data_IF_584767100839
#
_entry.id   IF_584767100839
#
_cell.length_a   1.000
_cell.length_b   1.000
_cell.length_c   1.000
_cell.angle_alpha   90.00
_cell.angle_beta   90.00
_cell.angle_gamma   90.00
#
_symmetry.space_group_name_H-M   'P 1'
#
loop_
_entity.id
_entity.type
_entity.pdbx_description
1 polymer ?
#
# COMPACT_ATOMS: atom_id res chain seq x y z
N UNK A 1 -15.53 57.02 32.34
CA UNK A 1 -14.32 56.63 33.15
C UNK A 1 -13.99 55.06 31.86
N UNK A 2 -12.28 54.70 31.73
CA UNK A 2 -12.08 53.95 30.72
C UNK A 2 -11.97 52.51 31.56
N UNK A 3 -11.89 51.60 30.78
CA UNK A 3 -11.95 50.22 31.34
C UNK A 3 -11.30 49.54 30.37
N UNK A 4 -10.34 49.53 29.37
CA UNK A 4 -9.32 48.62 28.61
C UNK A 4 -8.99 47.33 29.35
N UNK A 5 -9.64 46.48 28.91
CA UNK A 5 -9.05 44.58 28.70
C UNK A 5 -8.07 44.41 27.75
N UNK A 6 -6.90 44.63 28.02
CA UNK A 6 -5.89 43.96 27.09
C UNK A 6 -5.50 42.78 27.68
N UNK A 7 -5.83 41.68 26.32
CA UNK A 7 -5.04 40.61 26.29
C UNK A 7 -3.56 40.46 26.37
N UNK A 8 -3.00 39.85 27.28
CA UNK A 8 -1.39 39.30 26.88
C UNK A 8 -1.02 38.51 26.43
N UNK A 9 -0.47 39.02 24.78
CA UNK A 9 0.21 37.24 24.24
C UNK A 9 1.47 37.29 25.11
N UNK A 10 1.68 36.00 25.65
CA UNK A 10 2.99 35.36 26.06
C UNK A 10 3.55 34.40 24.94
N UNK A 11 4.93 35.08 24.54
CA UNK A 11 5.14 34.36 23.41
C UNK A 11 6.37 33.23 24.23
N UNK A 12 6.26 31.45 23.30
CA UNK A 12 7.12 30.44 23.88
C UNK A 12 8.32 31.17 23.67
N UNK A 13 9.27 30.96 24.96
CA UNK A 13 10.91 30.97 24.99
C UNK A 13 11.62 29.58 24.38
N UNK A 14 12.02 29.86 23.18
CA UNK A 14 12.99 28.64 22.58
C UNK A 14 14.20 28.78 23.26
N UNK A 15 14.92 27.99 23.74
CA UNK A 15 15.96 28.00 24.02
C UNK A 15 17.23 27.64 22.62
N UNK A 16 17.74 29.00 22.44
CA UNK A 16 19.17 29.07 21.80
C UNK A 16 20.19 28.85 22.78
N UNK A 17 20.09 27.43 22.12
CA UNK A 17 21.70 26.88 22.00
C UNK A 17 21.70 25.18 22.41
N UNK A 18 22.22 24.65 21.91
CA UNK A 18 23.03 23.02 21.25
C UNK A 18 24.32 23.42 21.57
N UNK A 19 25.38 22.43 22.37
CA UNK A 19 26.50 22.66 22.13
C UNK A 19 26.98 21.70 21.06
N UNK A 20 28.09 21.94 20.40
CA UNK A 20 28.65 21.13 19.60
C UNK A 20 29.07 19.46 20.01
N UNK A 21 29.01 18.48 19.58
CA UNK A 21 29.19 17.48 19.66
C UNK A 21 30.75 17.58 19.64
N UNK A 22 31.39 17.16 20.75
CA UNK A 22 32.97 17.17 19.76
C UNK A 22 33.22 15.57 20.39
N UNK A 23 33.91 14.82 19.80
CA UNK A 23 33.64 13.64 20.15
C UNK A 23 35.61 12.88 19.48
N UNK A 24 36.11 12.93 20.44
CA UNK A 24 37.63 12.93 20.18
C UNK A 24 38.43 11.41 19.50
N UNK A 25 37.37 10.93 19.14
CA UNK A 25 37.81 9.52 18.66
C UNK A 25 37.58 9.33 17.10
N UNK A 26 37.50 10.24 16.42
CA UNK A 26 36.85 10.73 15.26
C UNK A 26 38.50 10.40 14.28
N UNK A 27 38.48 9.14 13.80
CA UNK A 27 40.00 9.24 13.22
C UNK A 27 39.73 8.98 10.99
N UNK A 28 40.09 9.96 10.71
CA UNK A 28 39.98 10.07 9.00
C UNK A 28 40.26 8.69 8.74
N UNK A 29 39.52 8.40 7.66
CA UNK A 29 40.02 7.07 6.19
C UNK A 29 40.77 8.05 5.42
N UNK A 30 42.00 7.67 5.49
CA UNK A 30 43.19 7.80 4.57
C UNK A 30 42.94 7.64 2.92
N UNK A 31 42.96 8.28 1.96
CA UNK A 31 42.65 8.08 0.45
C UNK A 31 43.01 6.76 0.09
N UNK A 32 41.97 5.49 -0.46
CA UNK A 32 42.81 4.68 -1.47
C UNK A 32 42.06 4.89 -2.71
N UNK A 33 43.24 4.97 -3.94
CA UNK A 33 42.75 5.41 -5.33
C UNK A 33 42.24 4.08 -6.01
N UNK A 34 41.72 4.45 -7.05
CA UNK A 34 40.17 3.47 -7.71
C UNK A 34 41.81 3.05 -8.88
N UNK A 35 41.49 1.69 -8.91
CA UNK A 35 42.64 1.00 -9.91
C UNK A 35 41.26 0.65 -11.08
N UNK A 36 41.35 1.63 -11.94
CA UNK A 36 41.45 1.03 -13.46
C UNK A 36 40.77 -0.35 -13.70
N UNK A 37 39.72 -0.36 -14.66
CA UNK A 37 38.93 -1.61 -15.32
C UNK A 37 38.35 -1.04 -16.65
N UNK A 38 38.44 -1.61 -17.69
CA UNK A 38 38.54 -0.77 -18.94
C UNK A 38 36.78 -1.26 -19.58
N UNK A 39 37.03 0.04 -19.91
CA UNK A 39 35.51 0.34 -21.27
C UNK A 39 35.98 -0.81 -22.47
N UNK A 40 34.43 -1.45 -23.17
CA UNK A 40 34.52 -2.37 -24.06
C UNK A 40 33.39 -2.34 -24.77
N UNK A 41 33.29 -1.37 -26.19
CA UNK A 41 32.14 -1.37 -26.99
C UNK A 41 32.94 0.10 -27.68
N UNK A 42 32.63 0.26 -29.32
CA UNK A 42 31.51 -0.23 -30.22
C UNK A 42 31.72 -1.36 -30.96
N UNK A 43 30.80 -1.36 -32.32
CA UNK A 43 29.61 -0.94 -33.05
C UNK A 43 29.08 -1.58 -34.07
N UNK A 44 28.13 -1.53 -34.86
CA UNK A 44 26.73 -2.41 -35.54
C UNK A 44 27.32 -3.07 -36.97
N UNK A 45 26.34 -3.42 -36.99
CA UNK A 45 26.35 -3.58 -38.84
C UNK A 45 24.76 -3.87 -38.96
N UNK A 46 24.18 -3.38 -40.58
CA UNK A 46 22.49 -3.04 -40.34
C UNK A 46 22.35 -4.37 -41.53
N UNK A 47 21.03 -5.39 -41.33
CA UNK A 47 20.57 -5.30 -43.25
C UNK A 47 19.46 -6.02 -42.50
N UNK A 48 18.00 -5.41 -42.63
CA UNK A 48 17.30 -5.36 -43.71
C UNK A 48 15.50 -6.53 -43.52
N UNK A 49 14.48 -6.02 -43.23
CA UNK A 49 13.34 -7.20 -43.14
C UNK A 49 12.99 -7.74 -44.56
N UNK A 50 12.65 -8.91 -44.24
CA UNK A 50 11.39 -9.29 -45.62
C UNK A 50 10.39 -10.19 -44.78
N UNK A 51 9.24 -10.26 -45.50
CA UNK A 51 8.18 -11.14 -45.59
C UNK A 51 7.93 -12.67 -45.91
N UNK A 52 7.61 -13.39 -46.10
CA UNK A 52 6.58 -14.44 -46.69
C UNK A 52 5.00 -14.52 -46.88
N UNK A 53 4.21 -14.83 -47.71
CA UNK A 53 3.02 -14.48 -47.76
C UNK A 53 1.90 -15.79 -47.03
N UNK A 54 0.73 -14.76 -47.17
CA UNK A 54 -0.43 -15.19 -46.82
C UNK A 54 -1.39 -16.02 -48.05
N UNK A 55 -1.34 -17.78 -47.67
CA UNK A 55 -2.19 -18.10 -48.47
C UNK A 55 -3.70 -18.88 -47.92
N UNK A 56 -4.38 -19.32 -48.90
CA UNK A 56 -5.88 -19.52 -48.15
C UNK A 56 -6.24 -21.10 -47.86
N UNK A 57 -7.44 -20.87 -47.45
CA UNK A 57 -8.60 -22.23 -47.29
C UNK A 57 -7.94 -23.64 -48.01
N UNK A 58 -8.82 -24.58 -47.41
CA UNK A 58 -9.90 -25.19 -47.95
C UNK A 58 -10.65 -26.21 -46.35
N UNK A 59 -12.08 -26.30 -46.96
CA UNK A 59 -12.92 -26.86 -46.20
C UNK A 59 -12.95 -28.60 -46.11
N UNK A 60 -13.64 -29.09 -44.95
CA UNK A 60 -14.64 -30.11 -44.79
C UNK A 60 -14.84 -30.77 -43.59
N UNK A 61 -15.87 -30.72 -43.17
CA UNK A 61 -16.74 -32.11 -42.10
C UNK A 61 -15.96 -32.47 -41.24
N UNK A 62 -16.86 -32.89 -39.99
CA UNK A 62 -17.05 -34.09 -38.88
C UNK A 62 -18.31 -34.18 -38.29
N UNK A 63 -18.59 -35.20 -38.25
CA UNK A 63 -20.20 -35.33 -37.89
C UNK A 63 -20.02 -36.13 -36.34
N UNK A 64 -21.37 -36.47 -36.30
CA UNK A 64 -21.75 -36.42 -35.13
C UNK A 64 -22.24 -37.96 -34.64
N UNK A 65 -21.88 -38.31 -33.21
CA UNK A 65 -21.95 -39.56 -32.61
C UNK A 65 -21.80 -38.87 -31.14
N UNK A 66 -22.86 -40.34 -30.32
CA UNK A 66 -22.96 -39.63 -29.31
C UNK A 66 -22.63 -40.67 -27.92
N UNK A 67 -22.85 -40.14 -26.69
CA UNK A 67 -22.26 -40.36 -25.25
C UNK A 67 -22.04 -42.07 -24.98
N UNK A 68 -21.26 -42.77 -24.06
CA UNK A 68 -21.94 -43.47 -23.27
C UNK A 68 -21.10 -43.49 -22.01
N UNK A 69 -21.86 -43.58 -20.66
CA UNK A 69 -21.71 -43.59 -19.24
C UNK A 69 -22.42 -44.66 -19.11
N UNK A 70 -22.36 -45.47 -18.11
CA UNK A 70 -21.09 -45.76 -16.82
C UNK A 70 -20.64 -46.94 -16.16
N UNK A 71 -18.81 -47.09 -15.60
CA UNK A 71 -19.17 -48.39 -14.59
C UNK A 71 -18.17 -47.60 -13.91
N UNK A 72 -18.62 -47.48 -12.63
CA UNK A 72 -17.81 -47.32 -10.71
C UNK A 72 -17.21 -48.77 -10.93
N UNK A 73 -15.81 -48.56 -10.35
CA UNK A 73 -15.00 -49.32 -9.76
C UNK A 73 -14.31 -49.23 -8.18
N UNK A 74 -13.78 -49.95 -7.58
CA UNK A 74 -14.05 -49.87 -6.16
C UNK A 74 -12.82 -49.03 -5.58
N UNK A 75 -12.82 -48.57 -4.40
CA UNK A 75 -11.93 -47.97 -3.60
C UNK A 75 -11.27 -49.66 -3.02
N UNK A 76 -10.31 -49.05 -2.79
CA UNK A 76 -9.06 -49.69 -1.63
C UNK A 76 -7.69 -48.53 -1.20
N UNK A 77 -7.60 -48.48 0.07
CA UNK A 77 -6.70 -48.00 0.61
C UNK A 77 -4.66 -47.59 0.18
N UNK A 78 -4.25 -46.63 0.76
CA UNK A 78 -3.53 -46.10 1.48
C UNK A 78 -3.12 -44.45 1.75
N UNK A 79 -3.01 -44.40 2.96
CA UNK A 79 -2.70 -42.81 3.40
C UNK A 79 -1.70 -42.32 2.88
N UNK A 80 -1.47 -41.62 1.90
CA UNK A 80 -0.68 -39.80 2.80
C UNK A 80 -1.66 -38.78 2.95
N UNK A 81 -1.83 -38.21 3.87
CA UNK A 81 -3.03 -36.99 3.38
C UNK A 81 -1.16 -36.08 3.92
N UNK A 82 -1.31 -35.71 2.31
CA UNK A 82 -0.27 -34.46 2.11
C UNK A 82 -0.79 -33.05 3.05
N UNK A 83 -0.38 -32.58 3.99
CA UNK A 83 -0.28 -31.26 4.54
C UNK A 83 -0.15 -30.54 2.97
N UNK A 84 -1.22 -30.01 2.58
CA UNK A 84 -1.16 -29.19 1.78
C UNK A 84 -1.61 -28.03 2.47
N UNK A 85 -0.75 -27.27 2.56
CA UNK A 85 -1.00 -25.65 3.73
C UNK A 85 -2.59 -25.00 3.31
N UNK A 86 -3.46 -25.22 4.03
CA UNK A 86 -4.81 -25.00 3.46
C UNK A 86 -4.80 -23.84 2.94
N UNK A 87 -4.48 -23.32 1.85
CA UNK A 87 -4.91 -22.32 1.02
C UNK A 87 -6.10 -21.04 1.59
N UNK A 88 -5.99 -20.49 1.76
CA UNK A 88 -6.58 -19.74 2.57
C UNK A 88 -7.33 -18.67 1.38
N UNK A 89 -8.29 -18.72 1.34
CA UNK A 89 -8.91 -18.86 -0.27
C UNK A 89 -9.20 -16.86 0.44
N UNK A 90 -8.82 -16.32 -0.21
CA UNK A 90 -8.71 -14.59 -0.16
C UNK A 90 -9.64 -14.16 -0.29
N UNK A 91 -10.97 -13.88 1.38
CA UNK A 91 -11.77 -13.10 1.46
C UNK A 91 -11.71 -11.62 1.76
N UNK A 92 -12.52 -10.84 1.36
CA UNK A 92 -12.81 -9.31 2.10
C UNK A 92 -14.20 -9.63 2.65
N UNK A 93 -14.63 -9.63 3.93
CA UNK A 93 -15.42 -9.58 4.55
C UNK A 93 -16.11 -8.53 4.91
N UNK A 94 -17.46 -8.10 4.47
CA UNK A 94 -17.39 -6.52 5.17
C UNK A 94 -19.19 -5.90 5.74
N UNK A 95 -19.72 -5.77 6.27
CA UNK A 95 -20.56 -5.13 7.15
C UNK A 95 -20.92 -3.95 7.33
N UNK A 96 -22.44 -3.83 6.53
CA UNK A 96 -22.98 -2.26 6.49
C UNK A 96 -23.27 -2.03 8.16
N UNK A 97 -22.92 -0.83 8.54
CA UNK A 97 -23.42 -0.26 9.99
C UNK A 97 -24.61 0.72 9.66
N UNK A 98 -24.65 0.90 8.48
CA UNK A 98 -25.97 2.22 8.07
C UNK A 98 -26.37 2.34 6.75
N UNK A 99 -27.69 2.70 6.51
CA UNK A 99 -28.16 2.46 4.99
C UNK A 99 -26.77 3.29 4.37
N UNK A 100 -26.95 4.74 4.74
CA UNK A 100 -25.20 5.30 3.78
C UNK A 100 -24.38 4.58 3.47
N UNK A 101 -23.41 3.58 4.18
CA UNK A 101 -22.58 2.61 3.95
C UNK A 101 -22.01 1.96 2.38
N UNK A 102 -21.56 2.35 1.64
CA UNK A 102 -21.22 1.80 0.08
C UNK A 102 -19.97 0.72 0.75
N UNK A 103 -20.48 0.17 -0.10
CA UNK A 103 -19.63 -1.10 -0.30
C UNK A 103 -18.46 -1.19 -1.34
N UNK A 104 -16.71 -1.05 -0.60
CA UNK A 104 -16.06 -1.12 -1.05
C UNK A 104 -15.39 -1.75 -2.59
N UNK A 105 -15.00 -0.98 -3.90
CA UNK A 105 -15.47 -1.66 -5.06
C UNK A 105 -13.83 -1.31 -5.94
N UNK A 106 -13.32 -2.16 -6.38
CA UNK A 106 -12.30 -1.81 -7.32
C UNK A 106 -12.14 -1.02 -8.89
N UNK A 107 -11.76 -0.35 -8.70
CA UNK A 107 -11.52 0.76 -10.12
C UNK A 107 -11.37 -0.02 -11.58
N UNK A 108 -10.89 -1.01 -11.53
CA UNK A 108 -10.12 -1.79 -12.78
C UNK A 108 -10.06 -3.27 -12.04
N UNK A 109 -9.57 -3.93 -13.25
CA UNK A 109 -9.64 -5.71 -13.05
C UNK A 109 -8.30 -6.00 -12.46
N UNK A 110 -7.36 -4.95 -12.33
CA UNK A 110 -5.80 -4.56 -11.60
C UNK A 110 -5.55 -3.40 -10.18
N UNK A 111 -6.46 -2.84 -10.44
CA UNK A 111 -6.48 -1.80 -8.91
C UNK A 111 -5.76 -2.46 -7.92
N UNK A 112 -4.56 -2.26 -7.15
CA UNK A 112 -4.50 -2.84 -5.87
C UNK A 112 -5.53 -2.05 -4.62
N UNK A 113 -6.11 -1.24 -4.56
CA UNK A 113 -7.42 -0.91 -3.72
C UNK A 113 -8.63 -1.16 -4.07
N UNK A 114 -9.63 -1.28 -2.58
CA UNK A 114 -10.98 -1.10 -3.11
C UNK A 114 -11.24 0.33 -2.05
N UNK A 115 -12.14 1.39 -3.38
CA UNK A 115 -12.24 2.45 -3.24
C UNK A 115 -13.25 2.61 -1.65
N UNK A 116 -12.98 3.29 -0.84
CA UNK A 116 -13.37 3.51 0.02
C UNK A 116 -14.39 5.32 0.58
N UNK A 117 -16.08 4.90 0.49
CA UNK A 117 -16.74 6.15 0.14
C UNK A 117 -17.07 6.91 1.92
N UNK A 118 -17.31 8.21 1.78
CA UNK A 118 -17.57 8.59 3.16
C UNK A 118 -19.24 7.68 3.67
N UNK A 119 -19.34 7.90 5.10
CA UNK A 119 -21.02 7.72 4.60
C UNK A 119 -21.72 9.02 5.83
N UNK A 120 -20.77 10.10 5.69
CA UNK A 120 -21.96 11.23 6.53
C UNK A 120 -20.42 12.62 5.42
N UNK A 121 -21.73 13.92 5.55
CA UNK A 121 -20.85 15.29 5.14
C UNK A 121 -20.14 15.84 6.01
N UNK A 122 -19.32 16.35 5.60
CA UNK A 122 -18.31 16.29 6.45
C UNK A 122 -17.32 17.57 5.80
N UNK A 123 -16.41 18.61 6.70
CA UNK A 123 -14.86 19.15 5.75
C UNK A 123 -13.48 18.83 6.74
N UNK A 124 -12.23 18.42 5.88
CA UNK A 124 -11.21 18.55 6.39
C UNK A 124 -10.65 19.63 6.44
N UNK A 125 -10.43 20.64 7.33
CA UNK A 125 -9.88 22.07 7.77
C UNK A 125 -8.77 22.09 7.42
N UNK A 126 -9.08 23.24 6.09
CA UNK A 126 -7.23 23.74 5.94
C UNK A 126 -6.56 23.48 6.94
N UNK A 127 -5.27 23.19 6.71
CA UNK A 127 -3.89 22.68 7.21
C UNK A 127 -4.64 21.53 8.73
N UNK A 128 -5.43 21.05 8.44
CA UNK A 128 -6.26 20.05 9.65
C UNK A 128 -6.29 18.56 9.36
N UNK A 129 -7.02 18.09 10.34
CA UNK A 129 -7.48 16.59 9.98
C UNK A 129 -8.51 16.94 10.47
N UNK A 130 -9.51 15.24 9.73
CA UNK A 130 -10.90 15.09 9.85
C UNK A 130 -10.82 13.26 10.27
N UNK A 131 -11.99 12.90 10.75
CA UNK A 131 -12.12 11.19 10.73
C UNK A 131 -13.39 11.26 10.38
N UNK A 132 -13.67 10.65 9.03
CA UNK A 132 -14.67 10.33 8.31
C UNK A 132 -14.99 8.90 8.31
N UNK A 133 -16.63 8.79 9.00
CA UNK A 133 -17.23 7.66 8.63
C UNK A 133 -17.31 7.16 7.69
N UNK A 134 -17.08 5.90 7.35
CA UNK A 134 -17.13 4.91 6.36
C UNK A 134 -18.56 3.96 6.70
N UNK A 135 -19.05 3.62 7.81
CA UNK A 135 -20.26 3.02 7.99
C UNK A 135 -19.90 1.38 7.75
N UNK A 136 -18.68 1.44 7.48
CA UNK A 136 -18.30 -0.43 7.40
C UNK A 136 -17.78 -0.89 8.91
N UNK A 137 -17.60 -2.42 8.80
CA UNK A 137 -17.19 -3.03 9.70
C UNK A 137 -16.11 -3.72 8.74
N UNK A 138 -15.14 -4.53 9.05
CA UNK A 138 -14.91 -5.46 7.96
C UNK A 138 -13.94 -6.39 8.36
N UNK A 139 -13.95 -7.75 7.86
CA UNK A 139 -12.56 -9.10 8.38
C UNK A 139 -11.64 -9.14 6.76
N UNK A 140 -10.46 -9.30 7.34
CA UNK A 140 -9.41 -9.97 6.28
C UNK A 140 -9.15 -10.80 6.22
N UNK A 141 -8.42 -11.40 5.66
CA UNK A 141 -8.01 -12.93 5.73
C UNK A 141 -6.39 -12.86 7.04
N UNK A 142 -5.99 -13.51 7.68
CA UNK A 142 -4.97 -14.02 8.73
C UNK A 142 -3.55 -13.55 7.84
N UNK A 143 -2.49 -13.36 8.28
CA UNK A 143 -1.48 -12.53 7.37
C UNK A 143 -1.43 -11.63 6.76
N UNK A 144 -2.59 -10.78 6.53
CA UNK A 144 -2.81 -9.66 6.55
C UNK A 144 -3.46 -8.68 7.03
N UNK A 145 -3.29 -7.16 6.72
CA UNK A 145 -3.67 -5.80 7.32
C UNK A 145 -4.35 -5.12 6.13
N UNK A 146 -5.65 -4.80 6.46
CA UNK A 146 -6.21 -3.25 6.01
C UNK A 146 -5.18 -2.48 5.77
N UNK A 147 -4.20 -1.54 4.71
CA UNK A 147 -3.99 -0.17 5.02
C UNK A 147 -5.02 0.42 4.25
N UNK A 148 -5.29 1.63 4.78
CA UNK A 148 -6.31 2.45 3.83
C UNK A 148 -5.00 3.76 3.39
N UNK A 149 -5.03 4.00 2.23
CA UNK A 149 -3.80 4.67 1.49
C UNK A 149 -5.17 5.77 0.88
N UNK A 150 -4.19 6.64 0.50
CA UNK A 150 -4.81 7.97 -0.37
C UNK A 150 -5.04 7.80 -1.51
N UNK A 151 -5.87 8.47 -2.37
CA UNK A 151 -6.48 8.42 -3.70
C UNK A 151 -5.51 9.65 -4.03
N UNK A 152 -4.58 9.56 -5.26
CA UNK A 152 -3.93 10.41 -6.40
C UNK A 152 -4.52 11.23 -6.71
N UNK A 153 -5.46 11.34 -6.88
CA UNK A 153 -6.07 12.94 -7.63
C UNK A 153 -6.84 13.52 -6.42
N UNK A 154 -7.18 13.14 -4.80
CA UNK A 154 -7.16 14.19 -4.02
C UNK A 154 -6.05 14.43 -3.66
N UNK A 155 -4.57 13.51 -3.18
CA UNK A 155 -3.90 14.34 -2.87
C UNK A 155 -3.10 15.31 -3.81
N UNK A 156 -3.13 15.13 -5.43
CA UNK A 156 -2.63 16.17 -6.14
C UNK A 156 -3.60 17.46 -6.80
N UNK A 157 -4.71 17.36 -6.06
CA UNK A 157 -5.81 18.21 -6.41
C UNK A 157 -6.11 19.12 -5.27
N UNK A 158 -6.00 18.22 -4.21
CA UNK A 158 -7.11 18.89 -2.82
C UNK A 158 -5.96 19.05 -1.79
N UNK A 159 -4.19 18.51 -1.94
CA UNK A 159 -3.31 17.98 -1.48
C UNK A 159 -4.08 17.21 -0.14
N UNK A 160 -4.62 16.30 0.06
CA UNK A 160 -5.52 15.79 0.91
C UNK A 160 -4.67 14.18 0.87
N UNK A 161 -3.68 13.73 2.35
CA UNK A 161 -2.95 12.66 2.54
C UNK A 161 -4.16 11.86 3.66
N UNK A 162 -3.73 10.49 3.85
CA UNK A 162 -4.26 9.83 4.66
C UNK A 162 -3.71 9.30 6.16
N UNK A 163 -3.96 9.38 6.89
CA UNK A 163 -3.38 8.96 8.18
C UNK A 163 -3.40 7.69 8.96
N UNK A 164 -2.60 7.33 9.67
CA UNK A 164 -2.65 6.31 10.32
C UNK A 164 -2.62 4.54 9.42
N UNK A 165 -3.79 4.71 8.83
CA UNK A 165 -4.41 3.40 8.13
C UNK A 165 -4.21 2.28 8.39
N UNK A 166 -3.62 2.10 9.56
CA UNK A 166 -3.43 0.38 9.66
C UNK A 166 -5.00 -0.41 10.39
N UNK A 167 -5.22 -0.96 9.69
CA UNK A 167 -6.45 -1.91 10.00
C UNK A 167 -6.35 -3.40 10.59
N UNK A 168 -6.03 -3.89 11.60
CA UNK A 168 -5.52 -5.14 12.11
C UNK A 168 -6.42 -6.29 11.57
N UNK A 169 -5.85 -7.51 11.91
CA UNK A 169 -7.34 -8.14 10.73
C UNK A 169 -8.43 -9.22 11.79
N UNK A 170 -7.84 -8.57 13.32
CA UNK A 170 -9.01 -9.16 14.15
C UNK A 170 -9.88 -7.67 14.65
N UNK A 171 -9.57 -6.28 14.03
CA UNK A 171 -10.59 -5.41 14.34
C UNK A 171 -12.05 -5.65 13.57
N UNK A 172 -13.25 -5.42 14.08
CA UNK A 172 -14.41 -5.37 13.86
C UNK A 172 -15.12 -4.20 14.62
N UNK A 173 -14.55 -3.31 14.78
CA UNK A 173 -15.03 -1.99 14.75
C UNK A 173 -15.54 -1.25 13.77
N UNK A 174 -15.94 -0.14 13.55
CA UNK A 174 -16.53 0.98 12.70
C UNK A 174 -15.23 1.19 12.16
N UNK A 175 -14.52 1.46 10.31
CA UNK A 175 -13.54 1.69 9.92
C UNK A 175 -13.89 3.18 9.56
N UNK A 176 -12.90 4.31 9.76
CA UNK A 176 -12.64 5.34 9.84
C UNK A 176 -11.72 6.01 9.10
N UNK A 177 -11.72 6.60 8.31
CA UNK A 177 -10.41 7.48 7.26
C UNK A 177 -10.06 8.70 7.84
N UNK A 178 -8.88 8.51 8.48
CA UNK A 178 -8.32 9.93 8.76
C UNK A 178 -7.56 10.69 7.79
N UNK A 179 -8.54 11.80 7.37
CA UNK A 179 -7.48 12.41 6.24
C UNK A 179 -6.75 13.94 7.05
N UNK A 180 -5.70 14.18 6.14
CA UNK A 180 -5.25 15.24 6.30
C UNK A 180 -5.51 15.99 5.27
N UNK A 181 -5.50 17.81 5.29
CA UNK A 181 -5.63 18.59 4.50
C UNK A 181 -4.51 19.61 4.26
N UNK A 182 -3.75 18.97 3.95
CA UNK A 182 -2.20 20.29 3.31
C UNK A 182 -2.07 21.23 2.57
N UNK A 183 -3.00 21.71 2.13
CA UNK A 183 -3.36 23.23 1.39
C UNK A 183 -4.05 24.10 2.61
N UNK A 184 -4.18 25.13 2.25
CA UNK A 184 -5.05 26.42 2.90
C UNK A 184 -6.92 26.56 2.46
N UNK A 185 -7.23 25.82 2.08
CA UNK A 185 -8.63 25.88 1.74
C UNK A 185 -9.49 24.23 2.53
N UNK A 186 -10.74 25.15 2.81
CA UNK A 186 -10.91 23.68 3.59
C UNK A 186 -11.72 22.38 2.68
N UNK A 187 -11.42 21.73 2.53
CA UNK A 187 -12.34 20.21 1.37
C UNK A 187 -13.46 20.04 1.87
N UNK A 188 -14.42 19.58 1.37
CA UNK A 188 -15.68 19.28 1.70
C UNK A 188 -15.51 17.96 1.33
N UNK A 189 -16.56 16.85 1.73
CA UNK A 189 -16.67 15.90 1.99
C UNK A 189 -18.15 15.40 2.11
N UNK A 190 -18.75 14.79 0.86
CA UNK A 190 -20.03 14.35 1.09
C UNK A 190 -20.25 13.17 0.82
N UNK A 191 -21.54 12.28 1.28
CA UNK A 191 -22.02 11.28 1.42
C UNK A 191 -21.61 10.33 0.05
N UNK A 192 -21.06 9.20 -0.08
CA UNK A 192 -20.52 8.85 -1.54
C UNK A 192 -19.55 9.16 -1.98
N UNK A 193 -19.34 10.38 -1.41
CA UNK A 193 -17.20 10.49 -2.17
C UNK A 193 -16.67 9.25 -2.10
N UNK A 194 -15.78 8.79 -2.82
CA UNK A 194 -14.81 8.16 -2.59
C UNK A 194 -13.37 8.70 -1.84
N UNK A 195 -12.75 8.87 -0.93
CA UNK A 195 -12.13 9.58 -0.20
C UNK A 195 -10.60 8.47 0.06
N UNK A 196 -10.39 7.63 0.31
CA UNK A 196 -9.65 6.86 0.53
C UNK A 196 -9.70 5.02 -0.63
N UNK A 197 -8.10 4.72 -0.37
CA UNK A 197 -8.56 3.44 -1.29
C UNK A 197 -7.95 1.94 0.32
N UNK A 198 -8.76 1.14 0.18
CA UNK A 198 -8.55 0.26 1.18
C UNK A 198 -7.24 -0.98 0.26
N UNK A 199 -6.33 -1.37 0.81
CA UNK A 199 -5.35 -2.68 0.31
C UNK A 199 -5.16 -3.81 1.50
N UNK A 200 -5.47 -4.61 0.77
CA UNK A 200 -5.05 -5.50 1.71
C UNK A 200 -3.58 -6.42 1.54
N UNK A 201 -2.76 -5.71 2.50
CA UNK A 201 -1.23 -6.37 2.50
C UNK A 201 -0.80 -7.46 3.18
N UNK A 202 -0.30 -8.08 2.38
CA UNK A 202 0.49 -9.18 2.99
C UNK A 202 1.22 -9.00 4.56
N UNK A 203 1.62 -9.61 5.81
CA UNK A 203 3.03 -9.35 6.87
C UNK A 203 3.38 -10.75 7.31
N UNK A 204 4.17 -10.57 7.58
CA UNK A 204 4.76 -11.26 8.54
C UNK A 204 4.39 -11.48 9.87
N UNK A 205 4.10 -11.74 11.06
CA UNK A 205 4.12 -11.61 12.60
C UNK A 205 5.06 -12.58 13.77
N UNK A 206 6.51 -12.52 12.78
CA UNK A 206 7.46 -13.28 14.03
C UNK A 206 7.30 -12.98 15.00
N UNK A 207 7.89 -13.66 16.35
CA UNK A 207 8.27 -13.41 17.60
C UNK A 207 9.74 -12.36 17.73
N UNK A 208 9.42 -11.62 18.22
CA UNK A 208 10.53 -10.69 18.34
C UNK A 208 11.74 -11.73 19.62
N UNK A 209 12.78 -11.64 18.75
CA UNK A 209 14.10 -11.68 19.14
C UNK A 209 14.95 -11.48 19.58
N UNK A 210 15.68 -10.92 21.01
CA UNK A 210 16.61 -9.75 21.80
C UNK A 210 17.91 -10.80 20.90
N UNK A 211 18.73 -10.13 20.72
CA UNK A 211 20.42 -10.75 20.36
C UNK A 211 21.39 -9.38 20.57
N UNK A 212 22.78 -9.72 21.35
CA UNK A 212 23.53 -8.65 21.47
C UNK A 212 24.05 -8.50 20.06
N UNK A 213 24.03 -8.53 18.86
CA UNK A 213 24.89 -8.12 17.76
C UNK A 213 23.71 -8.77 16.74
N UNK A 214 24.29 -8.23 15.56
CA UNK A 214 23.62 -8.10 13.69
C UNK A 214 24.69 -8.34 13.24
N UNK A 215 24.21 -9.39 12.08
CA UNK A 215 24.75 -9.29 10.93
C UNK A 215 25.24 -8.23 10.17
N UNK A 216 26.52 -8.17 9.40
CA UNK A 216 27.25 -6.97 8.92
C UNK A 216 26.52 -7.24 7.11
N UNK A 217 25.58 -5.79 6.79
CA UNK A 217 25.33 -6.17 5.40
C UNK A 217 25.96 -4.86 4.16
N UNK A 218 25.93 -5.13 3.29
CA UNK A 218 26.35 -4.04 2.31
C UNK A 218 26.24 -2.82 2.51
N UNK A 219 24.52 -2.36 2.91
CA UNK A 219 23.94 -1.18 3.12
C UNK A 219 24.74 -0.67 4.95
N UNK A 220 24.96 -1.51 5.69
CA UNK A 220 25.58 -1.13 7.07
C UNK A 220 24.57 -0.23 7.04
N UNK A 221 25.15 0.99 8.57
CA UNK A 221 24.59 2.01 8.86
C UNK A 221 24.15 3.16 8.04
N UNK A 222 23.83 2.92 6.62
CA UNK A 222 23.33 3.81 5.39
C UNK A 222 21.86 3.86 5.49
N UNK A 223 21.53 5.10 6.06
CA UNK A 223 19.90 5.32 5.71
C UNK A 223 19.87 7.17 4.97
N UNK A 224 18.71 7.50 5.19
CA UNK A 224 18.77 8.84 4.70
C UNK A 224 19.30 9.81 3.44
N UNK A 225 18.83 9.14 2.35
CA UNK A 225 19.89 9.53 1.72
C UNK A 225 20.80 9.12 1.17
N UNK A 226 21.82 8.39 2.04
CA UNK A 226 22.51 7.57 2.04
C UNK A 226 23.15 6.98 0.41
N UNK A 227 22.46 7.02 -0.55
CA UNK A 227 22.60 6.58 -1.94
C UNK A 227 22.91 7.46 -2.96
N UNK A 228 22.33 9.09 -2.72
CA UNK A 228 22.26 10.40 -3.29
C UNK A 228 20.74 10.39 -3.41
N UNK A 229 20.99 11.89 -4.18
CA UNK A 229 19.45 12.45 -4.50
C UNK A 229 18.98 12.79 -5.15
#
# INVERSE_FOLDING_TARGET
MAGTIGAIFRNPIFPKNFPPFNNPHYISPKSLKPSSISKFLPNPSHRTCHLPPRMAENQKHTPEIEEPSPKIQKIHQNGVSENKPHGITPFLRVKRLSEKAILPSRASPLSAGYDLSSAAETKVPARGKALIPTDLSIAVPEGTYARIAPRSGLAWKHSIDVGAGVIDADYRGSVGVILFNYSDVDFEVKPGDRIAQLIIERIITPEVTEVDDLDSTVRGLGGFGSTGA
#
